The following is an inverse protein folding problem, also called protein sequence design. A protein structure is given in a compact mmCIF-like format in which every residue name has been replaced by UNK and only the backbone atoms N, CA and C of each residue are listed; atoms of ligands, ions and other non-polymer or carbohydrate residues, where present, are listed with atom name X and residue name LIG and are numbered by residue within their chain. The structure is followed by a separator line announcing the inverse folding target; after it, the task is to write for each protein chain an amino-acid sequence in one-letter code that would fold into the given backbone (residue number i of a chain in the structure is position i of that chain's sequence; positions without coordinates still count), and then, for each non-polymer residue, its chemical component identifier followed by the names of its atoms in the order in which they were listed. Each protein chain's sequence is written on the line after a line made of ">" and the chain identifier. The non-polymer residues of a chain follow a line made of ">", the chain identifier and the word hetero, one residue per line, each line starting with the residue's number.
data_IF_615785987660
#
_entry.id   IF_615785987660
#
_cell.length_a   1.000
_cell.length_b   1.000
_cell.length_c   1.000
_cell.angle_alpha   90.00
_cell.angle_beta   90.00
_cell.angle_gamma   90.00
#
_symmetry.space_group_name_H-M   'P 1'
#
loop_
_entity.id
_entity.type
_entity.pdbx_description
1 polymer ?
#
# COMPACT_ATOMS: atom_id res chain seq x y z
N UNK A 1 -2.23 22.38 6.70
CA UNK A 1 -1.32 20.89 6.98
C UNK A 1 -0.74 20.61 5.56
N UNK A 2 0.34 20.48 5.16
CA UNK A 2 1.20 19.71 4.21
C UNK A 2 1.43 18.15 4.08
N UNK A 3 0.61 17.85 3.07
CA UNK A 3 0.62 16.27 3.27
C UNK A 3 0.88 15.22 1.97
N UNK A 4 2.14 15.97 1.43
CA UNK A 4 3.45 15.99 0.86
C UNK A 4 4.94 15.99 1.65
N UNK A 5 5.75 14.54 0.98
CA UNK A 5 7.03 14.51 1.33
C UNK A 5 7.54 13.77 0.61
N UNK A 6 8.79 14.55 0.61
CA UNK A 6 9.57 14.19 -0.38
C UNK A 6 10.82 13.03 -0.01
N UNK A 7 10.54 11.50 -0.79
CA UNK A 7 10.98 9.93 -0.21
C UNK A 7 12.24 10.34 -0.99
N UNK A 8 13.24 9.34 -1.34
CA UNK A 8 14.43 9.24 -1.74
C UNK A 8 13.75 8.96 -3.31
N UNK A 9 12.38 8.35 -3.37
CA UNK A 9 12.31 7.89 -4.97
C UNK A 9 11.25 9.02 -5.47
N UNK A 10 10.67 10.21 -4.91
CA UNK A 10 10.13 10.93 -5.00
C UNK A 10 9.09 11.57 -4.19
N UNK A 11 8.00 12.44 -4.59
CA UNK A 11 6.42 12.99 -3.72
C UNK A 11 6.13 12.18 -3.69
N UNK A 12 5.26 12.00 -2.40
CA UNK A 12 4.43 11.44 -1.97
C UNK A 12 2.97 12.50 -1.66
N UNK A 13 1.78 11.77 -1.61
CA UNK A 13 0.57 12.52 -0.90
C UNK A 13 0.23 11.85 -0.02
N UNK A 14 -0.19 12.21 0.82
CA UNK A 14 -1.32 11.16 1.79
C UNK A 14 -2.57 11.87 2.29
N UNK A 15 -3.50 11.57 3.07
CA UNK A 15 -4.93 12.09 3.18
C UNK A 15 -4.33 12.31 4.72
N UNK A 16 -5.55 12.70 5.13
CA UNK A 16 -6.52 13.33 6.50
C UNK A 16 -6.52 11.64 7.07
N UNK A 17 -5.95 10.90 7.99
CA UNK A 17 -6.64 10.15 9.24
C UNK A 17 -7.47 10.43 10.09
N UNK A 18 -8.42 9.37 10.36
CA UNK A 18 -9.18 9.76 11.69
C UNK A 18 -9.13 10.71 12.94
N UNK A 19 -7.90 11.19 13.29
CA UNK A 19 -7.66 12.22 13.64
C UNK A 19 -6.90 12.78 12.83
N UNK A 20 -7.34 14.37 12.69
CA UNK A 20 -7.01 15.06 11.63
C UNK A 20 -5.73 15.70 11.49
N UNK A 21 -4.94 15.47 12.52
CA UNK A 21 -3.62 15.81 13.16
C UNK A 21 -2.69 14.98 12.80
N UNK A 22 -2.92 14.15 12.34
CA UNK A 22 -2.61 12.84 11.50
C UNK A 22 -2.42 12.74 10.42
N UNK A 23 -1.75 12.62 9.50
CA UNK A 23 -1.50 12.13 8.05
C UNK A 23 -0.78 10.10 7.58
N UNK A 24 -1.73 10.10 6.55
CA UNK A 24 -1.78 8.50 6.27
C UNK A 24 -1.21 8.66 5.06
N UNK A 25 -0.25 7.44 4.88
CA UNK A 25 0.46 7.37 3.85
C UNK A 25 -0.10 6.03 3.62
N UNK A 26 -0.75 5.64 2.24
CA UNK A 26 -1.11 4.42 1.69
C UNK A 26 -0.34 4.15 0.37
N UNK A 27 -0.10 2.91 0.64
CA UNK A 27 0.31 2.29 -1.09
C UNK A 27 1.62 2.95 -1.18
N UNK A 28 2.53 3.29 -0.39
CA UNK A 28 4.48 3.76 -0.93
C UNK A 28 4.92 2.45 -1.19
N UNK A 29 5.67 2.58 -2.17
CA UNK A 29 6.64 2.30 -3.01
C UNK A 29 7.41 1.88 -1.93
N UNK A 30 8.00 0.49 -2.09
CA UNK A 30 9.34 0.67 -0.94
C UNK A 30 10.51 -0.13 -1.61
N UNK A 31 9.58 -1.27 -3.04
CA UNK A 31 10.67 -2.11 -3.60
C UNK A 31 10.07 -2.28 -5.10
N UNK A 32 10.60 -2.71 -5.86
CA UNK A 32 10.50 -2.83 -7.23
C UNK A 32 8.87 -4.21 -7.46
N UNK A 33 8.16 -4.27 -8.12
CA UNK A 33 7.17 -5.45 -7.92
C UNK A 33 7.95 -6.82 -8.15
N UNK A 34 7.58 -7.79 -7.05
CA UNK A 34 8.02 -9.27 -7.17
C UNK A 34 7.42 -9.73 -7.96
N UNK A 35 7.02 -9.35 -9.43
CA UNK A 35 6.53 -9.97 -10.44
C UNK A 35 7.69 -10.10 -11.48
N UNK A 36 7.21 -11.45 -12.59
CA UNK A 36 8.43 -11.72 -13.36
C UNK A 36 9.69 -11.99 -13.11
N UNK A 37 10.55 -11.44 -13.75
CA UNK A 37 11.83 -12.02 -13.23
C UNK A 37 12.53 -11.71 -11.95
N UNK A 38 12.00 -10.50 -10.96
CA UNK A 38 11.94 -10.39 -9.69
C UNK A 38 11.29 -11.39 -8.54
N UNK A 39 10.28 -12.40 -9.40
CA UNK A 39 9.87 -13.54 -8.33
C UNK A 39 10.69 -14.15 -7.50
N UNK A 40 10.62 -14.20 -6.68
CA UNK A 40 11.61 -15.54 -5.57
C UNK A 40 13.43 -14.51 -5.76
N UNK A 41 13.25 -13.74 -5.97
CA UNK A 41 14.29 -12.85 -5.77
C UNK A 41 14.01 -11.93 -4.36
N UNK A 42 15.55 -11.94 -4.27
CA UNK A 42 15.92 -10.59 -3.31
C UNK A 42 15.06 -9.24 -3.80
N UNK A 43 13.95 -8.51 -2.66
CA UNK A 43 13.97 -7.21 -2.96
C UNK A 43 14.90 -6.26 -4.02
N UNK A 44 14.62 -5.86 -4.89
CA UNK A 44 15.37 -4.85 -6.08
C UNK A 44 14.59 -3.37 -5.67
N UNK A 45 15.40 -2.20 -5.54
CA UNK A 45 15.06 -0.80 -5.81
C UNK A 45 14.06 -0.78 -6.44
N UNK A 46 13.05 0.66 -6.05
CA UNK A 46 12.05 0.31 -6.79
C UNK A 46 12.16 1.72 -7.77
N UNK A 47 11.55 1.98 -8.70
CA UNK A 47 12.03 3.40 -9.85
C UNK A 47 11.85 4.46 -9.28
N UNK A 48 12.96 5.32 -9.36
CA UNK A 48 11.81 6.85 -9.17
C UNK A 48 10.28 7.35 -10.14
N UNK A 49 9.79 7.99 -9.32
CA UNK A 49 8.90 8.66 -9.98
C UNK A 49 8.85 10.26 -10.53
N UNK A 50 8.41 10.61 -11.28
CA UNK A 50 8.48 12.39 -11.37
C UNK A 50 6.96 12.86 -11.08
N UNK A 51 7.00 13.71 -10.66
CA UNK A 51 5.91 14.62 -10.00
C UNK A 51 5.34 14.32 -8.29
N UNK A 52 4.20 14.02 -7.78
CA UNK A 52 3.61 13.61 -6.68
C UNK A 52 2.85 12.36 -6.94
N UNK A 53 3.02 11.15 -6.49
CA UNK A 53 2.07 10.06 -6.29
C UNK A 53 1.40 10.13 -5.08
N UNK A 54 0.17 9.92 -5.90
CA UNK A 54 -1.13 9.70 -4.41
C UNK A 54 -0.66 8.55 -3.57
N UNK A 55 -1.02 8.66 -2.32
CA UNK A 55 -0.82 7.52 -1.44
C UNK A 55 -1.90 7.78 -0.53
N UNK A 56 -3.23 7.96 -1.41
CA UNK A 56 -4.78 7.63 -0.82
C UNK A 56 -5.39 6.66 -0.75
N UNK A 57 -5.03 5.85 -1.59
CA UNK A 57 -5.28 4.01 -0.99
C UNK A 57 -4.38 2.86 -0.88
N UNK A 58 -4.37 1.86 -0.18
CA UNK A 58 -3.39 0.65 -0.08
C UNK A 58 -3.30 0.48 -2.10
N UNK A 59 -2.25 -0.43 -1.89
CA UNK A 59 -1.89 -0.66 -3.18
C UNK A 59 -2.35 -2.35 -2.87
N UNK A 60 -2.24 -2.67 -4.10
CA UNK A 60 -3.06 -4.47 -4.23
C UNK A 60 -1.99 -5.20 -3.52
N UNK A 61 -2.71 -6.43 -2.81
CA UNK A 61 -2.15 -6.87 -1.14
C UNK A 61 -2.02 -8.65 -2.52
N UNK A 62 -0.74 -9.12 -1.96
CA UNK A 62 -0.68 -10.70 -2.51
C UNK A 62 -1.55 -11.65 -2.60
N UNK A 63 -1.86 -12.42 -3.87
CA UNK A 63 -2.82 -13.31 -3.93
C UNK A 63 -2.90 -13.79 -2.67
N UNK A 64 -4.12 -14.37 -2.28
CA UNK A 64 -4.04 -15.03 -0.98
C UNK A 64 -5.01 -15.27 -0.80
N UNK A 65 -6.06 -16.20 0.14
CA UNK A 65 -7.25 -16.32 0.73
C UNK A 65 -7.48 -14.93 1.64
N UNK A 66 -9.21 -14.42 1.04
CA UNK A 66 -9.43 -13.15 1.87
C UNK A 66 -10.58 -14.04 2.87
N UNK A 67 -10.07 -13.67 4.21
CA UNK A 67 -11.26 -14.01 4.79
C UNK A 67 -12.55 -13.54 4.83
N UNK A 68 -13.54 -14.36 4.51
CA UNK A 68 -15.10 -13.85 4.55
C UNK A 68 -15.32 -13.33 5.46
N UNK A 69 -16.74 -12.38 5.06
CA UNK A 69 -17.03 -11.54 6.35
C UNK A 69 -17.85 -12.62 7.05
N UNK A 70 -18.23 -12.78 8.32
CA UNK A 70 -18.83 -13.43 9.02
C UNK A 70 -18.27 -14.35 10.14
N UNK A 71 -18.28 -15.69 10.12
CA UNK A 71 -18.26 -16.27 11.48
C UNK A 71 -16.66 -16.78 11.41
N UNK A 72 -15.67 -16.67 10.67
CA UNK A 72 -14.35 -16.55 10.99
C UNK A 72 -13.60 -15.88 11.90
N UNK A 73 -12.84 -16.58 13.18
CA UNK A 73 -11.95 -15.63 13.66
C UNK A 73 -11.40 -14.65 13.19
N UNK A 74 -10.78 -15.13 11.47
CA UNK A 74 -9.92 -14.01 11.42
C UNK A 74 -10.81 -12.71 10.91
N UNK A 75 -12.12 -12.95 10.70
CA UNK A 75 -13.09 -11.95 10.19
C UNK A 75 -13.10 -10.90 11.93
N UNK A 76 -13.15 -11.51 12.47
CA UNK A 76 -14.04 -10.58 14.00
C UNK A 76 -12.31 -10.03 14.44
N UNK A 77 -11.50 -10.57 14.31
CA UNK A 77 -10.31 -10.01 15.43
C UNK A 77 -8.96 -9.32 14.28
N UNK A 78 -9.03 -9.97 12.96
CA UNK A 78 -8.15 -8.62 11.87
C UNK A 78 -9.45 -8.17 10.99
N UNK A 79 -9.38 -6.72 10.35
CA UNK A 79 -10.35 -6.45 9.63
C UNK A 79 -9.77 -6.28 8.38
N UNK A 80 -10.14 -6.65 7.69
CA UNK A 80 -9.76 -6.71 6.23
C UNK A 80 -10.87 -5.35 5.28
N UNK A 81 -10.29 -4.80 4.68
CA UNK A 81 -10.92 -3.85 4.03
C UNK A 81 -10.94 -4.62 2.47
N UNK A 82 -12.28 -4.73 1.84
CA UNK A 82 -12.93 -5.75 0.89
C UNK A 82 -12.18 -4.54 -0.05
N UNK A 83 -12.33 -3.29 -0.06
CA UNK A 83 -11.91 -2.98 -1.12
C UNK A 83 -10.40 -2.74 -1.73
N UNK A 84 -9.59 -3.33 -1.11
CA UNK A 84 -8.35 -3.82 -1.16
C UNK A 84 -8.14 -4.54 -2.39
N UNK A 85 -7.23 -4.90 -3.54
CA UNK A 85 -7.65 -5.04 -4.41
C UNK A 85 -6.66 -5.95 -4.03
N UNK A 86 -6.50 -7.36 -5.27
CA UNK A 86 -5.55 -8.60 -5.12
C UNK A 86 -4.71 -8.41 -6.38
N UNK A 87 -3.88 -8.41 -6.50
CA UNK A 87 -3.16 -8.89 -7.66
C UNK A 87 -1.56 -8.28 -7.23
N UNK A 88 -0.88 -8.28 -8.75
CA UNK A 88 0.92 -7.78 -8.57
C UNK A 88 0.64 -6.63 -7.21
N UNK A 89 1.91 -6.51 -6.82
CA UNK A 89 2.14 -5.31 -5.57
C UNK A 89 3.32 -5.33 -6.27
#
# INVERSE_FOLDING_TARGET
>A
MLRQVKTENGLVRGIEAADPRITAFKGVPFAAPPTGRNRWRAPQPCDNWAGVRDCSRFAPISMQWIPGLGDDIYCREWHVDPEIPMGEV
#
